data_IF_112521051277
#
_entry.id   IF_112521051277
#
_cell.length_a   1.000
_cell.length_b   1.000
_cell.length_c   1.000
_cell.angle_alpha   90.00
_cell.angle_beta   90.00
_cell.angle_gamma   90.00
#
_symmetry.space_group_name_H-M   'P 1'
#
loop_
_entity.id
_entity.type
_entity.pdbx_description
1 polymer ?
#
# COMPACT_ATOMS: atom_id res chain seq x y z
N UNK A 1 12.75 -13.19 12.72
CA UNK A 1 13.54 -11.75 12.82
C UNK A 1 12.01 -10.88 12.16
N UNK A 2 11.79 -10.14 13.35
CA UNK A 2 10.45 -9.43 13.01
C UNK A 2 10.79 -7.91 11.82
N UNK A 3 10.65 -8.51 10.61
CA UNK A 3 10.57 -7.63 9.64
C UNK A 3 9.87 -6.15 9.86
N UNK A 4 10.42 -5.43 10.72
CA UNK A 4 9.78 -3.94 11.17
C UNK A 4 9.84 -3.19 9.56
N UNK A 5 8.11 -2.59 9.35
CA UNK A 5 8.08 -1.79 8.62
C UNK A 5 8.98 -0.21 8.60
N UNK A 6 9.83 -0.18 8.31
CA UNK A 6 11.02 1.00 8.41
C UNK A 6 10.18 2.09 7.01
N UNK A 7 10.67 3.29 7.62
CA UNK A 7 10.58 4.65 7.06
C UNK A 7 10.79 4.43 5.65
N UNK A 8 11.75 3.38 5.23
CA UNK A 8 12.45 3.42 3.79
C UNK A 8 11.33 2.03 3.30
N UNK A 9 11.12 1.56 3.89
CA UNK A 9 9.98 0.84 3.08
C UNK A 9 8.75 1.55 2.85
N UNK A 10 7.85 2.18 3.94
CA UNK A 10 7.08 3.06 3.47
C UNK A 10 7.18 4.11 2.54
N UNK A 11 8.35 4.79 2.35
CA UNK A 11 8.70 5.94 1.27
C UNK A 11 8.64 4.70 -0.53
N UNK A 12 9.23 3.87 0.05
CA UNK A 12 9.36 2.77 -1.64
C UNK A 12 8.03 2.42 -1.84
N UNK A 13 7.18 2.20 -0.84
CA UNK A 13 5.17 2.33 -0.93
C UNK A 13 4.92 3.30 -1.39
N UNK A 14 4.87 4.31 -1.46
CA UNK A 14 4.31 5.65 -1.77
C UNK A 14 4.78 5.38 -3.04
N UNK A 15 5.92 5.67 -3.21
CA UNK A 15 6.67 6.08 -4.54
C UNK A 15 5.77 4.66 -5.71
N UNK A 16 5.78 3.86 -5.42
CA UNK A 16 5.40 2.61 -6.30
C UNK A 16 3.46 3.04 -6.42
N UNK A 17 2.83 4.01 -5.52
CA UNK A 17 1.71 4.20 -5.70
C UNK A 17 1.46 5.49 -6.65
N UNK A 18 2.46 6.43 -6.32
CA UNK A 18 2.44 7.79 -7.16
C UNK A 18 2.74 7.18 -8.70
N UNK A 19 3.36 5.90 -9.25
CA UNK A 19 3.49 5.06 -10.58
C UNK A 19 1.94 4.92 -11.16
N UNK A 20 1.28 4.81 -10.64
CA UNK A 20 -0.07 4.25 -10.62
C UNK A 20 -1.39 5.30 -10.68
N UNK A 21 -1.08 6.40 -11.17
CA UNK A 21 -2.47 7.31 -11.11
C UNK A 21 -3.80 6.57 -10.97
N UNK A 22 -5.06 6.60 -10.20
CA UNK A 22 -5.91 6.21 -11.14
C UNK A 22 -7.43 7.09 -10.81
N UNK A 23 -8.71 6.67 -11.07
CA UNK A 23 -10.09 7.33 -10.91
C UNK A 23 -10.23 7.55 -9.28
N UNK A 24 -9.37 6.65 -8.23
CA UNK A 24 -10.13 5.91 -7.13
C UNK A 24 -9.67 6.70 -6.02
N UNK A 25 -9.70 7.56 -4.89
CA UNK A 25 -9.38 7.87 -3.67
C UNK A 25 -9.22 5.65 -3.21
N UNK A 26 -8.13 5.43 -2.77
CA UNK A 26 -7.45 4.40 -1.86
C UNK A 26 -7.33 4.75 -0.77
N UNK A 27 -7.43 3.59 0.65
CA UNK A 27 -6.83 3.65 1.59
C UNK A 27 -6.07 2.44 1.88
N UNK A 28 -4.74 2.23 1.80
CA UNK A 28 -3.93 0.85 2.01
C UNK A 28 -3.62 0.80 3.75
N UNK A 29 -3.78 -0.49 3.97
CA UNK A 29 -3.58 -0.99 5.21
C UNK A 29 -2.51 -1.95 5.27
N UNK A 30 -1.09 -1.70 5.89
CA UNK A 30 -0.72 -2.15 6.37
C UNK A 30 -0.19 -3.21 7.17
N UNK A 31 -0.41 -4.71 7.67
CA UNK A 31 -0.31 -5.38 8.73
C UNK A 31 1.21 -5.44 9.06
N UNK A 32 1.71 -4.64 10.04
CA UNK A 32 3.00 -4.83 10.53
C UNK A 32 3.12 -5.72 11.74
N UNK A 33 2.68 -7.16 12.08
CA UNK A 33 2.70 -7.94 13.30
C UNK A 33 1.51 -7.75 13.62
N UNK A 34 1.20 -7.37 14.85
CA UNK A 34 0.19 -6.89 15.71
C UNK A 34 0.03 -5.44 15.38
N UNK A 35 0.26 -4.97 14.39
CA UNK A 35 -0.30 -3.36 14.22
C UNK A 35 -0.98 -3.31 13.02
N UNK A 36 -1.96 -2.69 12.74
CA UNK A 36 -1.86 -2.34 11.02
C UNK A 36 -1.80 -0.38 10.87
N UNK A 37 -0.85 -0.41 10.20
CA UNK A 37 -0.87 1.03 9.87
C UNK A 37 -1.69 1.75 8.51
N UNK A 38 -2.65 2.61 8.74
CA UNK A 38 -3.46 3.06 7.54
C UNK A 38 -2.52 3.74 7.03
N UNK A 39 -2.61 3.88 5.60
CA UNK A 39 -1.82 4.71 4.73
C UNK A 39 -2.60 5.27 4.26
N UNK A 40 -2.90 6.83 4.22
CA UNK A 40 -3.61 7.54 2.95
C UNK A 40 -2.95 7.60 1.91
N UNK A 41 -3.52 7.77 1.28
CA UNK A 41 -3.12 7.71 -0.18
C UNK A 41 -3.44 9.58 -0.45
N UNK A 42 -2.57 10.48 -0.26
CA UNK A 42 -2.74 11.76 -1.09
C UNK A 42 -2.96 11.98 -2.57
N UNK A 43 -2.77 10.90 -3.03
CA UNK A 43 -3.36 10.69 -4.77
C UNK A 43 -4.38 9.94 -5.07
N UNK A 44 -5.36 9.67 -5.93
CA UNK A 44 -5.67 8.65 -6.64
C UNK A 44 -4.85 7.67 -7.52
N UNK A 45 -5.32 6.51 -6.45
CA UNK A 45 -4.60 5.12 -7.57
C UNK A 45 -5.41 4.37 -7.77
N UNK A 46 -5.14 3.75 -9.16
CA UNK A 46 -5.80 2.35 -9.90
C UNK A 46 -5.52 1.32 -9.11
N UNK A 47 -6.53 0.43 -8.50
CA UNK A 47 -5.70 -0.63 -8.11
C UNK A 47 -5.53 -1.87 -9.20
N UNK A 48 -4.75 -1.92 -9.70
CA UNK A 48 -4.45 -2.96 -11.01
C UNK A 48 -3.42 -3.48 -10.37
N UNK A 49 -3.60 -5.13 -11.23
CA UNK A 49 -2.87 -6.43 -10.42
C UNK A 49 -1.24 -6.30 -10.22
N UNK A 50 -0.58 -5.05 -11.35
CA UNK A 50 0.46 -5.07 -11.61
C UNK A 50 0.96 -3.86 -9.91
N UNK A 51 0.41 -3.09 -9.44
CA UNK A 51 0.00 -2.67 -8.29
C UNK A 51 0.38 -3.16 -7.31
N UNK A 52 -0.42 -4.15 -7.52
CA UNK A 52 -0.39 -5.33 -5.92
C UNK A 52 0.66 -6.11 -6.32
N UNK A 53 1.36 -6.42 -6.97
CA UNK A 53 2.25 -7.62 -7.41
C UNK A 53 3.87 -6.40 -7.23
N UNK A 54 3.74 -5.18 -7.76
CA UNK A 54 5.08 -4.63 -6.84
C UNK A 54 5.07 -4.02 -5.68
N UNK A 55 3.92 -3.36 -5.31
CA UNK A 55 3.82 -3.99 -3.49
C UNK A 55 3.96 -5.15 -2.77
N UNK A 56 3.94 -6.49 -3.91
CA UNK A 56 3.91 -7.50 -3.27
C UNK A 56 5.69 -7.93 -2.74
N UNK A 57 6.55 -6.96 -3.23
CA UNK A 57 8.22 -7.02 -3.52
C UNK A 57 8.45 -6.41 -2.56
N UNK A 58 7.65 -5.72 -1.76
CA UNK A 58 7.88 -5.02 -0.47
C UNK A 58 7.50 -5.50 0.89
N UNK A 59 6.39 -6.02 0.95
CA UNK A 59 5.50 -6.08 1.88
C UNK A 59 4.66 -7.49 1.55
N UNK A 60 4.70 -8.82 2.19
CA UNK A 60 3.59 -9.59 2.19
C UNK A 60 2.62 -9.41 1.36
N UNK A 61 1.81 -10.22 0.52
CA UNK A 61 0.69 -10.07 -0.36
C UNK A 61 -0.34 -9.93 0.40
N UNK A 62 -0.30 -11.09 1.78
CA UNK A 62 -1.51 -10.88 2.83
C UNK A 62 -1.24 -10.01 4.03
N UNK A 63 -0.53 -9.09 3.82
CA UNK A 63 -0.07 -7.75 4.48
C UNK A 63 -0.75 -6.85 4.45
N UNK A 64 -1.08 -6.83 3.19
CA UNK A 64 -1.48 -5.54 2.67
C UNK A 64 -3.15 -5.90 2.15
N UNK A 65 -3.94 -4.81 2.81
CA UNK A 65 -5.49 -4.57 2.22
C UNK A 65 -5.78 -3.27 1.90
N UNK A 66 -5.88 -3.41 0.81
CA UNK A 66 -6.87 -2.12 0.15
C UNK A 66 -7.74 -1.81 -0.01
N UNK A 67 -8.67 -0.92 0.73
CA UNK A 67 -9.90 -0.54 0.82
C UNK A 67 -10.22 0.59 -0.40
N UNK A 68 -10.90 0.61 -1.30
CA UNK A 68 -11.44 1.47 -2.14
C UNK A 68 -12.79 2.80 -1.65
N UNK A 69 -12.65 3.52 -1.24
CA UNK A 69 -13.72 4.55 -0.59
C UNK A 69 -14.37 4.51 -1.90
N UNK A 70 -15.90 3.74 -2.00
CA UNK A 70 -16.83 4.12 -3.12
C UNK A 70 -17.64 5.31 -2.39
N UNK A 71 -17.36 6.50 -3.08
CA UNK A 71 -17.78 8.10 -2.50
C UNK A 71 -18.85 8.44 -3.34
#
# INVERSE_FOLDING_TARGET
MVDELTDERLFSIKNILEKYPGPKECLMFIKNNEEVIPMRLEKKVEITKELIDALSTLIDKESIKIGVKNI
#
